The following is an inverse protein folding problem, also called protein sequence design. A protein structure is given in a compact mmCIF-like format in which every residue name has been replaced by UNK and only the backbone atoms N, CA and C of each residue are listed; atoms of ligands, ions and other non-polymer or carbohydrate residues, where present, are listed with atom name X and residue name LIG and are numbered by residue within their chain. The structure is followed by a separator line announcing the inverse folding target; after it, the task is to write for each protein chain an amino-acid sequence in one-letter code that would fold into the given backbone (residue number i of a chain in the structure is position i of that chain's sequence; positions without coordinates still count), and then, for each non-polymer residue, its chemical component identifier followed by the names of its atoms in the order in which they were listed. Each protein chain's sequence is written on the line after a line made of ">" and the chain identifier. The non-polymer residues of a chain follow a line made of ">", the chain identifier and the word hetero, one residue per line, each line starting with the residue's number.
data_IF_877458762509
#
_entry.id   IF_877458762509
#
_cell.length_a   1.000
_cell.length_b   1.000
_cell.length_c   1.000
_cell.angle_alpha   90.00
_cell.angle_beta   90.00
_cell.angle_gamma   90.00
#
_symmetry.space_group_name_H-M   'P 1'
#
loop_
_entity.id
_entity.type
_entity.pdbx_description
1 polymer ?
#
# COMPACT_ATOMS: atom_id res chain seq x y z
N UNK A 1 4.23 21.26 -17.15
CA UNK A 1 5.26 20.15 -17.63
C UNK A 1 5.70 19.39 -16.14
N UNK A 2 4.97 18.36 -15.90
CA UNK A 2 5.78 17.87 -14.36
C UNK A 2 7.07 18.00 -14.11
N UNK A 3 7.58 18.50 -12.75
CA UNK A 3 8.72 17.96 -12.44
C UNK A 3 8.85 18.29 -11.01
N UNK A 4 10.22 17.49 -10.53
CA UNK A 4 10.46 16.91 -9.21
C UNK A 4 9.63 18.15 -7.90
N UNK A 5 10.18 19.33 -8.58
CA UNK A 5 9.40 20.26 -7.28
C UNK A 5 7.74 20.39 -7.08
N UNK A 6 7.20 20.22 -8.18
CA UNK A 6 5.55 20.34 -8.37
C UNK A 6 5.28 19.01 -7.30
N UNK A 7 6.15 17.59 -8.26
CA UNK A 7 5.38 16.41 -7.98
C UNK A 7 6.03 16.62 -6.22
N UNK A 8 7.23 16.85 -5.85
CA UNK A 8 7.22 16.88 -3.95
C UNK A 8 5.75 17.24 -3.60
N UNK A 9 6.07 18.50 -3.95
CA UNK A 9 5.47 20.07 -2.90
C UNK A 9 3.68 19.81 -3.55
N UNK A 10 3.14 18.83 -4.61
CA UNK A 10 1.38 19.18 -4.23
C UNK A 10 1.26 17.59 -3.68
N UNK A 11 -0.26 17.80 -2.83
CA UNK A 11 -1.00 17.50 -2.09
C UNK A 11 -1.02 16.01 -2.44
N UNK A 12 -0.75 14.32 -2.34
CA UNK A 12 -0.75 13.19 -2.13
C UNK A 12 -1.74 12.36 -1.47
N UNK A 13 -2.27 11.16 -1.57
CA UNK A 13 -3.31 10.64 -0.94
C UNK A 13 -2.44 9.08 -1.42
N UNK A 14 -1.85 8.63 -0.53
CA UNK A 14 -1.06 7.31 -0.63
C UNK A 14 -2.15 6.04 0.34
N UNK A 15 -2.63 5.01 -0.64
CA UNK A 15 -3.12 4.03 -0.64
C UNK A 15 -2.55 2.56 -0.50
N UNK A 16 -1.85 2.34 -0.91
CA UNK A 16 -1.24 0.99 -0.98
C UNK A 16 0.50 1.27 -0.91
N UNK A 17 0.80 1.12 0.72
CA UNK A 17 2.41 1.09 1.47
C UNK A 17 2.19 0.04 2.55
N UNK A 18 3.09 -0.82 2.13
CA UNK A 18 3.48 -1.94 3.28
C UNK A 18 4.32 -1.15 4.27
N UNK A 19 3.59 -1.43 5.48
CA UNK A 19 4.89 -1.36 6.48
C UNK A 19 6.07 -2.21 6.69
N UNK A 20 6.36 -3.10 7.03
CA UNK A 20 6.92 -3.83 6.55
C UNK A 20 8.24 -3.71 5.31
N UNK A 21 7.43 -3.42 4.32
CA UNK A 21 8.63 -2.86 3.17
C UNK A 21 8.98 -1.58 3.17
N UNK A 22 8.74 -0.97 4.13
CA UNK A 22 8.44 1.00 3.94
C UNK A 22 9.85 1.14 5.56
N UNK A 23 10.17 0.32 6.36
CA UNK A 23 10.80 1.59 7.27
C UNK A 23 12.24 1.72 6.90
N UNK A 24 12.87 2.64 7.34
CA UNK A 24 13.49 3.52 6.45
C UNK A 24 15.26 2.88 7.14
N UNK A 25 16.17 2.72 6.65
CA UNK A 25 17.29 1.76 6.75
C UNK A 25 17.79 2.81 8.50
N UNK A 26 17.73 4.23 8.71
CA UNK A 26 18.28 4.34 9.94
C UNK A 26 17.25 3.97 11.26
N UNK A 27 16.60 3.77 10.90
CA UNK A 27 14.78 3.27 11.92
C UNK A 27 15.42 1.74 12.03
N UNK A 28 15.64 0.55 11.37
CA UNK A 28 15.88 -0.66 11.20
C UNK A 28 17.72 -0.74 11.88
N UNK A 29 18.68 0.42 11.66
CA UNK A 29 19.88 0.13 12.33
C UNK A 29 19.41 0.19 13.99
N UNK A 30 18.70 0.97 14.15
CA UNK A 30 18.28 1.56 15.64
C UNK A 30 17.51 0.38 16.34
N UNK A 31 16.56 -0.35 16.08
CA UNK A 31 15.69 -1.60 16.37
C UNK A 31 16.80 -2.37 16.07
N UNK A 32 18.00 -2.98 15.32
CA UNK A 32 18.56 -3.59 15.46
C UNK A 32 19.28 -3.53 16.99
N UNK A 33 20.30 -2.68 16.92
CA UNK A 33 21.08 -2.36 18.24
C UNK A 33 20.51 -2.53 19.66
N UNK A 34 18.83 -2.05 19.61
CA UNK A 34 18.06 -2.05 20.49
C UNK A 34 17.44 -3.79 20.69
N UNK A 35 17.65 -4.62 20.45
CA UNK A 35 17.32 -5.68 20.40
C UNK A 35 18.69 -6.34 20.22
N UNK A 36 19.94 -5.55 20.97
CA UNK A 36 21.31 -6.06 21.21
C UNK A 36 21.93 -6.91 19.76
N UNK A 37 21.23 -7.05 18.51
CA UNK A 37 21.94 -7.52 17.64
C UNK A 37 23.04 -6.73 17.23
N UNK A 38 24.23 -6.75 16.48
CA UNK A 38 25.12 -6.04 15.34
C UNK A 38 24.36 -4.99 14.93
N UNK A 39 24.86 -3.71 14.65
CA UNK A 39 24.04 -3.19 13.52
C UNK A 39 25.00 -3.08 12.05
N UNK A 40 24.35 -3.33 11.47
CA UNK A 40 25.05 -3.49 10.19
C UNK A 40 25.08 -2.08 9.45
N UNK A 41 25.80 -1.65 8.60
CA UNK A 41 25.76 -0.43 8.24
C UNK A 41 24.77 -0.22 7.34
N UNK A 42 24.94 1.72 6.99
CA UNK A 42 23.56 1.96 5.91
C UNK A 42 23.37 1.31 4.64
N UNK A 43 25.06 1.25 3.84
CA UNK A 43 25.00 0.79 2.96
C UNK A 43 24.85 -0.96 2.55
N UNK A 44 25.37 -1.74 3.81
CA UNK A 44 25.10 -3.20 3.87
C UNK A 44 23.89 -3.02 3.71
N UNK A 45 22.71 -2.80 4.84
CA UNK A 45 21.45 -2.72 4.64
C UNK A 45 20.84 -1.94 3.42
N UNK A 46 21.01 -1.28 2.78
CA UNK A 46 20.42 -1.25 1.31
C UNK A 46 20.87 -2.60 0.58
N UNK A 47 22.14 -2.84 0.53
CA UNK A 47 21.70 -4.14 -0.30
C UNK A 47 20.97 -5.37 0.15
N UNK A 48 20.93 -5.41 1.17
CA UNK A 48 20.00 -6.80 1.64
C UNK A 48 18.43 -6.43 1.55
N UNK A 49 18.18 -5.17 1.70
CA UNK A 49 17.02 -4.50 1.62
C UNK A 49 16.13 -4.40 0.45
N UNK A 50 16.73 -3.44 -0.12
CA UNK A 50 16.47 -3.38 -1.15
C UNK A 50 16.17 -4.14 -2.64
N UNK A 51 14.90 -4.41 -3.11
CA UNK A 51 15.11 -5.03 -4.68
C UNK A 51 15.92 -4.90 -5.69
N UNK A 52 16.78 -5.25 -6.44
CA UNK A 52 17.17 -4.84 -7.78
C UNK A 52 15.91 -4.69 -8.72
N UNK A 53 16.21 -3.84 -9.75
CA UNK A 53 15.44 -3.57 -10.86
C UNK A 53 15.82 -4.31 -11.97
N UNK A 54 16.61 -5.63 -12.09
CA UNK A 54 16.58 -6.42 -12.30
C UNK A 54 15.92 -8.05 -11.60
N UNK A 55 15.35 -7.94 -10.50
CA UNK A 55 14.45 -8.97 -9.82
C UNK A 55 14.36 -9.68 -10.84
N UNK A 56 13.92 -11.24 -10.43
CA UNK A 56 13.45 -11.83 -11.18
C UNK A 56 11.85 -12.96 -10.95
N UNK A 57 11.84 -12.03 -10.01
CA UNK A 57 10.29 -12.58 -9.70
C UNK A 57 9.97 -11.79 -8.63
N UNK A 58 8.44 -12.14 -8.27
CA UNK A 58 7.94 -11.68 -6.50
C UNK A 58 8.55 -12.60 -5.71
N UNK A 59 8.31 -13.78 -6.14
CA UNK A 59 8.96 -14.25 -5.10
C UNK A 59 10.49 -13.97 -4.09
N UNK A 60 11.45 -13.67 -5.11
CA UNK A 60 13.13 -12.50 -5.14
C UNK A 60 12.93 -11.87 -4.18
N UNK A 61 11.46 -11.00 -4.61
CA UNK A 61 11.33 -9.56 -4.31
C UNK A 61 10.71 -9.87 -2.47
N UNK A 62 10.27 -11.15 -2.51
CA UNK A 62 9.77 -11.39 -1.23
C UNK A 62 10.29 -11.49 0.35
N UNK A 63 11.60 -12.20 -0.54
CA UNK A 63 13.50 -12.46 0.40
C UNK A 63 13.61 -11.39 1.04
N UNK A 64 13.17 -10.20 0.47
CA UNK A 64 13.96 -8.83 0.97
C UNK A 64 13.07 -8.28 2.70
N UNK A 65 12.23 -9.10 3.11
CA UNK A 65 11.08 -8.50 4.57
C UNK A 65 11.97 -9.37 5.33
N UNK A 66 12.10 -10.67 4.94
CA UNK A 66 13.07 -10.94 6.43
C UNK A 66 13.51 -10.23 7.75
N UNK A 67 14.16 -9.36 7.03
CA UNK A 67 15.09 -8.60 7.98
C UNK A 67 13.89 -7.30 8.92
N UNK A 68 13.39 -6.69 7.98
CA UNK A 68 12.35 -5.58 8.20
C UNK A 68 11.36 -6.59 9.40
N UNK A 69 10.69 -7.74 9.53
CA UNK A 69 10.17 -8.20 9.95
C UNK A 69 10.28 -9.02 11.03
N UNK A 70 11.93 -8.66 11.13
CA UNK A 70 12.57 -9.44 12.53
C UNK A 70 12.71 -7.76 13.46
N UNK A 71 12.12 -6.71 12.90
CA UNK A 71 12.34 -5.62 13.89
C UNK A 71 10.87 -5.23 14.51
N UNK A 72 10.07 -6.17 13.99
CA UNK A 72 8.18 -5.49 13.99
C UNK A 72 7.88 -6.63 15.19
N UNK A 73 8.98 -7.20 15.98
CA UNK A 73 8.57 -8.31 16.61
C UNK A 73 7.95 -7.56 18.39
N UNK A 74 8.33 -6.56 18.63
CA UNK A 74 7.98 -5.28 20.00
C UNK A 74 6.93 -4.32 19.37
N UNK A 75 6.11 -3.79 20.40
CA UNK A 75 5.14 -2.98 20.88
C UNK A 75 5.81 -1.41 20.14
N UNK A 76 7.43 -1.13 20.75
CA UNK A 76 8.51 0.17 20.37
C UNK A 76 8.73 -0.41 19.19
N UNK A 77 9.08 -1.43 18.34
CA UNK A 77 9.32 -1.74 17.00
C UNK A 77 8.29 -1.19 16.12
N UNK A 78 6.86 -1.78 16.08
CA UNK A 78 5.97 -1.47 15.41
C UNK A 78 5.06 0.12 15.62
N UNK A 79 5.23 0.37 16.64
CA UNK A 79 5.22 1.71 16.95
C UNK A 79 6.34 2.59 16.35
N UNK A 80 7.36 2.44 16.25
CA UNK A 80 8.37 3.54 16.16
C UNK A 80 8.45 3.24 14.16
N UNK A 81 7.99 2.05 13.42
CA UNK A 81 8.01 1.99 12.27
C UNK A 81 6.83 2.72 11.54
N UNK A 82 5.27 2.68 12.49
CA UNK A 82 4.41 3.56 11.49
C UNK A 82 4.65 4.56 11.63
N UNK A 83 4.95 5.42 13.01
CA UNK A 83 5.41 6.56 13.32
C UNK A 83 6.36 7.33 11.96
N UNK A 84 7.71 6.86 11.84
CA UNK A 84 8.61 6.62 10.72
C UNK A 84 8.20 6.75 9.78
N UNK A 85 6.89 5.58 8.95
CA UNK A 85 6.85 6.06 7.75
C UNK A 85 5.73 7.10 7.76
N UNK A 86 4.90 7.60 8.08
CA UNK A 86 4.22 8.61 8.44
C UNK A 86 4.67 9.33 8.15
N UNK A 87 5.87 9.83 9.02
CA UNK A 87 6.16 10.92 8.89
C UNK A 87 7.50 11.60 7.37
N UNK A 88 7.92 10.02 6.85
CA UNK A 88 8.60 10.15 5.58
C UNK A 88 7.56 10.43 4.30
N UNK A 89 6.55 9.61 5.13
CA UNK A 89 5.58 10.17 4.06
C UNK A 89 5.13 11.55 3.81
N UNK A 90 4.57 12.30 4.90
CA UNK A 90 3.85 13.77 5.60
C UNK A 90 5.19 14.86 4.96
N UNK A 91 6.50 14.50 4.82
CA UNK A 91 7.64 15.40 4.22
C UNK A 91 7.21 15.65 2.52
N UNK A 92 6.58 14.00 1.79
CA UNK A 92 6.58 14.47 0.43
C UNK A 92 5.44 15.13 0.18
N UNK A 93 4.27 16.10 1.05
CA UNK A 93 2.88 16.10 0.92
C UNK A 93 1.71 15.11 0.93
N UNK A 94 2.70 14.08 1.26
CA UNK A 94 1.28 12.69 1.48
C UNK A 94 0.42 13.12 2.45
N UNK A 95 -0.85 13.28 2.57
CA UNK A 95 -2.06 13.91 3.68
C UNK A 95 -2.71 12.91 3.84
N UNK A 96 -2.74 11.87 3.04
CA UNK A 96 -3.33 10.46 3.53
C UNK A 96 -2.94 9.75 3.57
N UNK A 97 -2.59 8.40 4.18
CA UNK A 97 -1.85 7.06 3.85
C UNK A 97 -2.48 6.71 4.61
N UNK A 98 -2.56 5.28 4.09
CA UNK A 98 -3.10 3.61 4.43
C UNK A 98 -1.95 2.98 4.31
N UNK A 99 -1.18 2.71 5.83
CA UNK A 99 -0.91 1.31 5.67
C UNK A 99 -1.45 0.41 5.84
N UNK A 100 -0.73 -0.66 5.20
CA UNK A 100 -0.78 -1.54 4.98
C UNK A 100 -0.20 -3.04 6.09
N UNK A 101 -0.31 -4.21 6.68
CA UNK A 101 0.86 -5.15 6.60
C UNK A 101 0.20 -6.25 7.39
N UNK A 102 0.76 -7.62 7.64
CA UNK A 102 0.23 -8.48 8.31
C UNK A 102 0.68 -8.84 9.35
N UNK A 103 -0.36 -8.25 10.91
CA UNK A 103 -0.24 -8.73 12.02
C UNK A 103 0.17 -10.07 12.21
N UNK A 104 -0.18 -10.90 12.22
CA UNK A 104 -0.04 -12.53 12.10
C UNK A 104 1.92 -12.48 12.49
N UNK A 105 2.44 -12.16 11.20
CA UNK A 105 3.83 -11.63 11.20
C UNK A 105 4.67 -11.57 12.22
N UNK A 106 4.30 -10.28 13.05
CA UNK A 106 4.70 -9.85 14.54
C UNK A 106 4.39 -10.73 15.44
N UNK A 107 3.81 -11.87 15.66
CA UNK A 107 3.18 -12.75 16.35
C UNK A 107 4.42 -13.79 16.99
N UNK A 108 5.40 -13.60 16.31
CA UNK A 108 6.82 -14.73 17.04
C UNK A 108 7.27 -14.22 18.18
N UNK A 109 7.43 -13.18 18.77
CA UNK A 109 7.50 -12.85 20.26
C UNK A 109 6.36 -12.86 21.46
N UNK A 110 5.58 -13.48 20.96
CA UNK A 110 4.06 -13.46 21.57
C UNK A 110 2.97 -12.14 21.53
N UNK A 111 3.38 -11.31 21.24
CA UNK A 111 2.16 -10.58 20.81
C UNK A 111 0.99 -11.07 20.16
N UNK A 112 -0.17 -10.27 21.25
CA UNK A 112 -1.42 -10.68 20.21
C UNK A 112 -1.78 -9.49 19.01
N UNK A 113 -2.67 -10.39 18.10
CA UNK A 113 -3.01 -9.16 16.87
C UNK A 113 -3.70 -7.37 17.99
N UNK A 114 -4.03 -7.80 18.70
CA UNK A 114 -4.80 -6.72 19.53
C UNK A 114 -3.43 -5.88 20.13
N UNK A 115 -2.56 -6.49 20.36
CA UNK A 115 -1.01 -5.73 20.89
C UNK A 115 -0.77 -5.43 19.86
N UNK A 116 -0.37 -5.20 18.52
CA UNK A 116 0.49 -5.22 17.38
C UNK A 116 -0.48 -3.56 16.62
N UNK A 117 -2.31 -4.35 16.56
CA UNK A 117 -2.73 -2.79 16.50
C UNK A 117 -2.84 -1.85 16.91
N UNK A 118 -2.88 -2.09 18.21
CA UNK A 118 -2.76 -0.87 19.39
C UNK A 118 -1.51 0.07 18.86
N UNK A 119 -0.61 -0.66 19.22
CA UNK A 119 1.14 -0.28 18.63
C UNK A 119 1.45 0.55 17.28
N UNK A 120 0.63 0.00 16.48
CA UNK A 120 0.83 0.61 14.89
C UNK A 120 -0.11 1.76 14.94
N UNK A 121 -1.41 1.73 15.56
CA UNK A 121 -2.24 2.61 15.88
C UNK A 121 -1.37 4.41 16.45
N UNK A 122 -0.44 3.43 17.50
CA UNK A 122 -0.13 4.52 18.81
C UNK A 122 0.83 5.37 17.71
N UNK A 123 1.80 4.66 17.28
CA UNK A 123 2.80 5.35 15.97
C UNK A 123 2.34 6.04 15.40
N UNK A 124 0.72 6.16 14.36
CA UNK A 124 0.36 6.55 13.06
C UNK A 124 -0.30 7.96 14.31
N UNK A 125 -0.79 7.73 15.09
CA UNK A 125 -1.16 8.99 15.82
C UNK A 125 0.12 9.98 16.42
N UNK A 126 0.87 9.37 16.92
CA UNK A 126 2.35 9.97 17.17
C UNK A 126 2.92 10.86 15.82
N UNK A 127 3.01 10.75 14.38
CA UNK A 127 2.78 10.93 13.27
C UNK A 127 2.33 12.10 13.16
N UNK A 128 0.29 12.02 13.16
CA UNK A 128 -0.23 12.90 12.92
C UNK A 128 -0.40 14.23 13.93
N UNK A 129 0.08 14.05 15.31
CA UNK A 129 0.75 14.78 16.17
C UNK A 129 1.80 16.34 15.95
N UNK A 130 2.65 15.15 14.73
CA UNK A 130 4.12 16.24 14.39
C UNK A 130 3.77 16.08 13.22
N UNK A 131 3.37 16.08 12.13
CA UNK A 131 3.19 16.36 10.82
C UNK A 131 1.37 16.27 10.18
N UNK A 132 1.47 17.19 9.34
CA UNK A 132 0.09 17.66 8.79
C UNK A 132 -0.07 16.10 7.57
N UNK A 133 -0.48 15.18 7.99
CA UNK A 133 -0.82 13.83 7.69
C UNK A 133 -2.15 13.07 8.39
N UNK A 134 -3.08 12.64 7.65
CA UNK A 134 -3.73 11.90 8.28
C UNK A 134 -3.35 10.55 7.56
N UNK A 135 -4.12 9.29 9.08
CA UNK A 135 -3.18 7.84 8.91
C UNK A 135 -4.47 7.20 8.53
N UNK A 136 -4.71 6.11 8.26
CA UNK A 136 -5.20 4.85 8.23
C UNK A 136 -4.60 3.36 8.37
N UNK A 137 -5.00 2.53 9.05
CA UNK A 137 -4.41 1.30 8.96
C UNK A 137 -5.32 0.07 7.87
N UNK A 138 -4.95 -0.93 7.31
CA UNK A 138 -5.14 -1.63 6.70
C UNK A 138 -4.76 -3.37 7.02
N UNK A 139 -5.32 -4.35 7.33
CA UNK A 139 -5.23 -5.37 7.63
C UNK A 139 -4.72 -6.35 6.68
N UNK A 140 -3.91 -6.64 6.41
CA UNK A 140 -3.44 -7.26 5.51
C UNK A 140 -4.06 -9.01 5.66
N UNK A 141 -5.10 -9.78 5.11
CA UNK A 141 -4.90 -11.14 4.78
C UNK A 141 -3.73 -11.53 4.06
N UNK A 142 -3.64 -13.20 4.78
CA UNK A 142 -2.30 -13.74 3.85
C UNK A 142 -2.49 -14.84 2.93
N UNK A 143 -2.16 -15.09 1.78
CA UNK A 143 -2.65 -15.68 0.57
C UNK A 143 -1.62 -16.99 1.90
N UNK A 144 -0.56 -17.69 1.85
CA UNK A 144 -0.17 -18.31 2.35
C UNK A 144 -0.36 -19.10 4.07
N UNK A 145 -1.56 -18.37 4.03
CA UNK A 145 -2.10 -18.83 5.31
C UNK A 145 -3.52 -19.52 5.66
N UNK A 146 -3.93 -20.63 6.30
CA UNK A 146 -4.90 -21.21 6.26
C UNK A 146 -6.31 -19.97 6.67
N UNK A 147 -7.17 -20.75 5.68
CA UNK A 147 -8.60 -19.63 6.01
C UNK A 147 -8.83 -19.08 7.22
N UNK A 148 -8.85 -19.98 8.03
CA UNK A 148 -9.04 -20.00 9.58
C UNK A 148 -8.31 -18.91 10.40
N UNK A 149 -7.05 -18.94 10.14
CA UNK A 149 -6.38 -18.02 10.71
C UNK A 149 -6.53 -16.33 10.12
N UNK A 150 -6.81 -16.36 9.05
CA UNK A 150 -7.28 -15.15 8.71
C UNK A 150 -8.29 -15.10 9.07
N UNK A 151 -9.54 -15.24 9.12
CA UNK A 151 -11.05 -15.24 9.82
C UNK A 151 -10.55 -14.65 11.36
N UNK A 152 -9.43 -15.44 12.03
CA UNK A 152 -9.29 -14.94 13.73
C UNK A 152 -8.84 -14.17 13.32
N UNK A 153 -7.96 -13.72 12.35
CA UNK A 153 -7.10 -12.31 12.83
C UNK A 153 -8.17 -10.87 12.55
N UNK A 154 -8.89 -11.22 11.55
CA UNK A 154 -10.22 -9.96 11.02
C UNK A 154 -11.02 -9.74 12.19
N UNK A 155 -11.72 -11.12 13.02
CA UNK A 155 -12.35 -11.39 13.93
C UNK A 155 -11.64 -10.06 15.34
N UNK A 156 -10.35 -10.21 15.45
CA UNK A 156 -9.79 -9.13 16.29
C UNK A 156 -9.63 -7.91 15.50
N UNK A 157 -9.12 -7.85 14.33
CA UNK A 157 -9.25 -6.47 13.32
C UNK A 157 -10.30 -5.51 13.71
N UNK A 158 -11.61 -6.32 13.78
CA UNK A 158 -12.71 -5.78 13.49
C UNK A 158 -13.18 -4.84 14.90
N UNK A 159 -12.79 -5.00 15.86
CA UNK A 159 -12.69 -4.20 17.26
C UNK A 159 -11.95 -2.75 17.00
N UNK A 160 -10.94 -2.57 15.39
CA UNK A 160 -10.50 -1.61 15.68
C UNK A 160 -11.07 -0.51 14.25
N UNK A 161 -12.09 -1.49 13.63
CA UNK A 161 -12.97 -0.67 12.43
C UNK A 161 -13.19 0.79 13.30
N UNK A 162 -12.91 1.68 12.02
CA UNK A 162 -13.36 3.03 12.39
C UNK A 162 -11.96 3.54 13.89
N UNK A 163 -11.39 2.67 14.28
CA UNK A 163 -10.50 3.38 15.58
C UNK A 163 -9.10 3.38 15.18
N UNK A 164 -8.90 3.32 13.90
CA UNK A 164 -7.17 3.09 13.48
C UNK A 164 -7.72 1.83 11.91
N UNK A 165 -7.88 1.01 12.57
CA UNK A 165 -8.72 0.17 11.09
C UNK A 165 -9.37 0.43 10.15
N UNK A 166 -9.20 0.49 9.04
CA UNK A 166 -10.37 1.04 8.10
C UNK A 166 -10.92 -0.08 6.72
N UNK A 167 -9.72 -1.14 6.44
CA UNK A 167 -9.91 -1.87 5.33
C UNK A 167 -9.02 -3.38 6.05
N UNK A 168 -9.28 -4.18 5.36
CA UNK A 168 -9.11 -5.41 4.99
C UNK A 168 -8.53 -5.59 3.72
N UNK A 169 -7.14 -6.22 3.77
CA UNK A 169 -6.62 -6.46 2.43
C UNK A 169 -6.08 -8.02 1.91
N UNK A 170 -5.97 -8.66 1.28
CA UNK A 170 -5.47 -10.07 0.71
C UNK A 170 -4.28 -9.82 0.08
N UNK A 171 -3.05 -10.15 0.17
CA UNK A 171 -1.60 -9.94 0.20
C UNK A 171 -0.89 -11.70 -0.26
N UNK A 172 0.69 -11.50 -0.73
CA UNK A 172 0.69 -12.34 -1.07
C UNK A 172 0.59 -13.10 -2.10
N UNK A 173 1.37 -14.11 -2.74
CA UNK A 173 1.80 -15.25 -4.30
C UNK A 173 0.42 -15.49 -4.57
N UNK A 174 -0.31 -14.89 -5.68
CA UNK A 174 -1.63 -14.96 -6.10
C UNK A 174 -1.27 -15.67 -7.03
N UNK A 175 -0.14 -16.77 -7.74
CA UNK A 175 0.06 -17.24 -8.55
C UNK A 175 -0.12 -18.44 -7.84
N UNK A 176 0.68 -18.63 -6.79
CA UNK A 176 0.35 -19.89 -5.88
C UNK A 176 -0.73 -20.26 -5.28
N UNK A 177 -1.19 -19.02 -4.95
CA UNK A 177 -2.65 -19.03 -3.88
C UNK A 177 -3.93 -18.03 -4.74
N UNK A 178 -5.30 -19.05 -5.51
CA UNK A 178 -5.71 -18.35 -6.36
C UNK A 178 -6.94 -17.33 -5.56
N UNK A 179 -7.20 -16.23 -5.46
CA UNK A 179 -8.13 -15.57 -5.08
C UNK A 179 -9.26 -16.19 -4.65
N UNK A 180 -10.32 -16.97 -5.25
CA UNK A 180 -11.08 -17.51 -5.30
C UNK A 180 -10.81 -18.79 -3.94
N UNK A 181 -9.68 -19.21 -3.01
CA UNK A 181 -9.74 -20.04 -2.12
C UNK A 181 -9.89 -18.92 -0.84
N UNK A 182 -10.03 -17.48 -1.05
CA UNK A 182 -10.32 -16.51 -0.02
C UNK A 182 -11.85 -16.37 0.28
N UNK A 183 -12.64 -16.58 -0.82
CA UNK A 183 -14.14 -16.18 -0.61
C UNK A 183 -14.56 -16.34 0.82
N UNK A 184 -14.51 -17.34 1.69
CA UNK A 184 -14.93 -17.05 3.19
C UNK A 184 -14.25 -16.28 4.14
N UNK A 185 -13.02 -16.04 4.02
CA UNK A 185 -12.67 -13.91 4.48
C UNK A 185 -12.74 -13.14 3.92
N UNK A 186 -13.30 -12.53 2.67
CA UNK A 186 -14.40 -11.80 2.30
C UNK A 186 -15.89 -12.10 2.99
N UNK A 187 -16.53 -12.81 2.74
CA UNK A 187 -17.48 -13.35 3.20
C UNK A 187 -17.74 -12.77 4.60
N UNK A 188 -16.70 -13.04 5.53
CA UNK A 188 -16.27 -12.33 7.12
C UNK A 188 -16.38 -11.22 6.74
N UNK A 189 -15.17 -10.35 6.41
CA UNK A 189 -15.33 -9.13 5.81
C UNK A 189 -16.88 -8.20 5.58
N UNK A 190 -17.05 -8.77 4.60
CA UNK A 190 -18.73 -8.26 4.44
C UNK A 190 -19.81 -8.15 5.83
N UNK A 191 -19.55 -9.69 6.33
CA UNK A 191 -20.39 -9.54 7.82
C UNK A 191 -20.03 -8.71 8.95
N UNK A 192 -18.49 -8.02 8.93
CA UNK A 192 -18.21 -7.49 10.10
C UNK A 192 -18.74 -5.96 9.65
N UNK A 193 -18.97 -5.82 8.22
CA UNK A 193 -18.88 -4.33 7.61
C UNK A 193 -17.74 -3.71 7.02
N UNK A 194 -17.01 -4.34 7.28
CA UNK A 194 -15.14 -3.85 7.17
C UNK A 194 -15.03 -4.27 5.46
N UNK A 195 -14.60 -3.00 4.78
CA UNK A 195 -14.15 -2.12 3.53
C UNK A 195 -12.63 -3.24 3.42
N UNK A 196 -12.72 -3.73 2.04
CA UNK A 196 -11.49 -4.65 1.54
C UNK A 196 -10.90 -3.69 0.33
N UNK A 197 -9.72 -4.13 0.05
CA UNK A 197 -8.95 -4.03 -1.25
C UNK A 197 -8.30 -5.67 -1.38
N UNK A 198 -8.17 -6.03 -2.88
CA UNK A 198 -7.43 -7.07 -3.25
C UNK A 198 -6.26 -7.29 -4.10
N UNK A 199 -5.31 -7.41 -3.57
CA UNK A 199 -4.60 -7.37 -4.57
C UNK A 199 -4.71 -8.95 -5.42
N UNK A 200 -4.62 -8.26 -6.62
CA UNK A 200 -4.76 -8.80 -8.30
C UNK A 200 -4.49 -8.56 -9.44
N UNK A 201 -4.20 -9.24 -9.91
CA UNK A 201 -3.45 -9.02 -11.48
C UNK A 201 -1.99 -8.50 -11.46
N UNK A 202 -1.40 -8.65 -10.51
CA UNK A 202 0.06 -8.36 -10.10
C UNK A 202 0.89 -9.25 -10.88
N UNK A 203 0.91 -10.89 -11.00
CA UNK A 203 0.96 -11.76 -11.57
C UNK A 203 0.67 -12.28 -13.02
N UNK A 204 0.19 -11.40 -13.40
CA UNK A 204 -0.53 -11.10 -14.86
C UNK A 204 -2.10 -12.42 -15.25
N UNK A 205 -2.49 -12.20 -13.99
CA UNK A 205 -3.92 -12.99 -14.31
C UNK A 205 -5.01 -11.93 -14.05
N UNK A 206 -5.70 -11.64 -15.77
CA UNK A 206 -6.99 -11.28 -15.42
C UNK A 206 -8.17 -11.99 -14.68
N UNK A 207 -7.80 -13.34 -14.70
CA UNK A 207 -9.11 -13.55 -13.58
C UNK A 207 -8.72 -13.44 -12.23
N UNK A 208 -8.31 -13.67 -11.94
CA UNK A 208 -8.08 -12.93 -10.06
C UNK A 208 -8.49 -11.38 -9.90
N UNK A 209 -8.05 -10.77 -10.82
CA UNK A 209 -9.20 -9.22 -10.93
C UNK A 209 -10.87 -9.58 -11.11
N UNK A 210 -10.98 -10.58 -12.45
CA UNK A 210 -12.55 -10.95 -12.02
C UNK A 210 -13.00 -11.64 -10.93
N UNK A 211 -12.32 -12.06 -10.22
CA UNK A 211 -12.62 -12.57 -8.62
C UNK A 211 -12.86 -12.11 -7.69
N UNK A 212 -11.81 -11.11 -7.69
CA UNK A 212 -11.61 -10.02 -6.68
C UNK A 212 -13.01 -9.08 -6.98
N UNK A 213 -13.38 -8.63 -8.57
CA UNK A 213 -15.01 -7.77 -8.15
C UNK A 213 -16.47 -9.05 -7.84
N UNK A 214 -16.49 -10.10 -8.36
CA UNK A 214 -17.20 -11.02 -7.89
C UNK A 214 -17.37 -10.98 -6.38
N UNK A 215 -16.53 -11.03 -6.18
CA UNK A 215 -15.97 -11.08 -4.27
C UNK A 215 -16.31 -9.90 -3.54
N UNK A 216 -16.90 -8.58 -4.83
CA UNK A 216 -17.26 -7.35 -4.60
C UNK A 216 -16.48 -6.45 -3.90
N UNK A 217 -15.39 -6.36 -4.21
CA UNK A 217 -13.93 -5.46 -3.51
C UNK A 217 -14.54 -4.16 -4.32
N UNK A 218 -14.30 -3.39 -3.10
CA UNK A 218 -14.08 -1.65 -3.62
C UNK A 218 -13.09 -0.97 -4.09
N UNK A 219 -11.50 -1.66 -4.13
CA UNK A 219 -10.37 -1.27 -4.95
C UNK A 219 -9.32 -2.89 -5.21
N UNK A 220 -8.93 -2.77 -6.45
CA UNK A 220 -7.69 -3.73 -7.01
C UNK A 220 -6.53 -3.24 -6.51
N UNK A 221 -5.58 -3.77 -5.73
CA UNK A 221 -4.08 -4.06 -5.89
C UNK A 221 -3.63 -4.10 -7.16
N UNK A 222 -3.10 -2.98 -7.60
CA UNK A 222 -1.53 -3.67 -8.78
C UNK A 222 -2.61 -3.42 -10.23
N UNK A 223 -3.45 -4.83 -10.05
CA UNK A 223 -4.30 -4.36 -11.46
C UNK A 223 -3.67 -4.66 -12.75
N UNK A 224 -2.55 -4.64 -12.94
CA UNK A 224 -1.44 -4.93 -14.40
C UNK A 224 -2.18 -5.48 -15.45
N UNK A 225 -2.75 -6.89 -15.11
CA UNK A 225 -3.10 -8.40 -15.81
C UNK A 225 -4.36 -7.37 -16.84
N UNK A 226 -5.15 -6.58 -16.42
CA UNK A 226 -5.98 -5.65 -16.82
C UNK A 226 -5.96 -4.92 -17.85
N UNK A 227 -4.47 -4.65 -18.53
CA UNK A 227 -3.90 -3.99 -20.01
C UNK A 227 -4.34 -4.99 -21.10
N UNK A 228 -5.24 -4.32 -22.30
CA UNK A 228 -5.45 -4.92 -23.17
C UNK A 228 -7.05 -5.56 -23.17
N UNK A 229 -7.30 -5.39 -22.09
CA UNK A 229 -8.66 -6.13 -22.19
C UNK A 229 -9.86 -5.11 -22.02
N UNK A 230 -10.71 -4.55 -22.51
CA UNK A 230 -11.08 -3.74 -23.10
C UNK A 230 -12.48 -3.62 -22.15
N UNK A 231 -13.06 -5.31 -22.05
CA UNK A 231 -14.27 -5.28 -21.44
C UNK A 231 -14.17 -5.40 -19.57
N UNK A 232 -12.90 -5.57 -19.38
CA UNK A 232 -12.51 -6.00 -18.05
C UNK A 232 -12.14 -4.47 -16.93
N UNK A 233 -11.71 -3.56 -18.28
CA UNK A 233 -11.39 -2.19 -17.73
C UNK A 233 -12.56 -1.01 -17.81
N UNK A 234 -14.26 -1.67 -18.57
CA UNK A 234 -15.13 -1.10 -18.74
C UNK A 234 -15.51 -1.36 -17.50
N UNK A 235 -15.71 -2.67 -17.22
CA UNK A 235 -16.76 -2.94 -15.84
C UNK A 235 -16.15 -2.23 -14.55
N UNK A 236 -14.53 -2.08 -14.32
CA UNK A 236 -13.93 -1.74 -13.47
C UNK A 236 -14.17 -0.29 -13.07
N UNK A 237 -14.02 0.32 -14.27
CA UNK A 237 -14.56 2.06 -14.54
C UNK A 237 -16.12 2.33 -13.73
N UNK A 238 -16.99 1.26 -14.98
CA UNK A 238 -18.56 1.34 -14.43
C UNK A 238 -18.82 1.27 -13.08
N UNK A 239 -17.90 0.11 -12.47
CA UNK A 239 -18.18 -0.14 -10.67
C UNK A 239 -17.57 0.82 -9.69
N UNK A 240 -16.93 1.93 -10.63
CA UNK A 240 -16.12 2.79 -9.97
C UNK A 240 -15.38 2.05 -8.86
N UNK A 241 -14.64 0.54 -9.44
CA UNK A 241 -13.90 0.20 -8.51
C UNK A 241 -12.14 1.02 -8.32
N UNK A 242 -11.84 1.01 -7.62
CA UNK A 242 -10.49 2.02 -7.34
C UNK A 242 -9.06 0.81 -7.64
N UNK A 243 -8.26 1.10 -8.31
CA UNK A 243 -6.72 0.58 -8.90
C UNK A 243 -5.68 1.12 -8.19
N UNK A 244 -4.84 0.94 -7.89
CA UNK A 244 -3.93 0.85 -6.81
C UNK A 244 -2.70 0.76 -7.41
N UNK A 245 -2.34 1.69 -8.31
CA UNK A 245 -0.54 1.45 -9.03
C UNK A 245 0.59 2.00 -8.12
N UNK A 246 1.00 0.56 -8.54
CA UNK A 246 2.54 0.68 -7.65
C UNK A 246 3.93 0.61 -8.84
N UNK A 247 4.09 2.03 -9.90
CA UNK A 247 5.21 1.99 -10.86
C UNK A 247 6.20 0.82 -10.61
N UNK A 248 6.60 1.20 -9.68
CA UNK A 248 8.83 0.74 -9.40
C UNK A 248 8.00 -0.50 -8.78
N UNK A 249 7.41 -0.91 -8.10
CA UNK A 249 7.51 -2.08 -7.70
C UNK A 249 6.44 -3.42 -8.60
N UNK A 250 5.87 -2.49 -9.37
CA UNK A 250 5.75 -4.15 -10.77
C UNK A 250 6.18 -4.01 -11.83
N UNK A 251 7.42 -3.12 -11.75
CA UNK A 251 8.79 -2.85 -12.74
C UNK A 251 9.79 -4.46 -12.55
N UNK A 252 9.88 -4.04 -11.00
CA UNK A 252 10.81 -5.49 -10.14
C UNK A 252 9.97 -6.73 -9.78
N UNK A 253 8.74 -6.88 -9.58
CA UNK A 253 7.99 -7.73 -9.62
C UNK A 253 7.98 -8.00 -11.04
N UNK A 254 8.41 -7.77 -11.86
CA UNK A 254 8.14 -8.25 -13.29
C UNK A 254 6.75 -8.19 -13.94
N UNK A 255 5.39 -7.68 -13.22
CA UNK A 255 4.34 -7.38 -13.51
C UNK A 255 4.21 -6.74 -15.29
N UNK A 256 5.37 -5.73 -14.98
CA UNK A 256 5.53 -5.15 -16.77
C UNK A 256 7.19 -5.21 -16.64
N UNK A 257 7.81 -5.77 -18.01
CA UNK A 257 8.90 -5.89 -18.01
C UNK A 257 9.62 -4.71 -18.98
N UNK A 258 8.68 -3.87 -19.70
CA UNK A 258 9.15 -2.44 -19.95
C UNK A 258 8.45 -1.41 -19.32
N UNK A 259 8.87 -0.60 -18.98
CA UNK A 259 7.97 0.76 -18.34
C UNK A 259 7.33 1.64 -19.32
N UNK A 260 7.96 1.31 -20.63
CA UNK A 260 7.25 1.72 -21.39
C UNK A 260 5.99 1.30 -22.06
N UNK A 261 5.52 0.15 -21.46
CA UNK A 261 4.43 -0.29 -21.66
C UNK A 261 3.84 -0.76 -20.33
N UNK A 262 4.16 -0.01 -19.52
CA UNK A 262 3.03 0.53 -17.93
C UNK A 262 1.92 1.23 -18.55
N UNK A 263 0.62 0.66 -17.91
CA UNK A 263 -0.61 0.73 -18.57
C UNK A 263 -1.47 2.21 -17.95
N UNK A 264 -0.45 2.80 -17.17
CA UNK A 264 -0.88 3.71 -16.70
C UNK A 264 -2.18 4.72 -17.35
N UNK A 265 -1.28 5.11 -18.75
CA UNK A 265 -2.25 6.32 -19.58
C UNK A 265 -3.67 5.51 -19.82
N UNK A 266 -3.32 3.85 -20.67
CA UNK A 266 -4.30 3.12 -21.18
C UNK A 266 -6.04 3.26 -20.20
N UNK A 267 -5.86 2.92 -18.25
CA UNK A 267 -6.43 2.94 -17.46
C UNK A 267 -6.51 4.30 -17.29
N UNK A 268 -6.06 5.42 -17.39
CA UNK A 268 -7.16 6.72 -17.26
C UNK A 268 -7.47 7.21 -18.32
N UNK A 269 -7.56 6.91 -19.80
CA UNK A 269 -7.93 6.97 -20.33
C UNK A 269 -9.62 6.22 -20.83
N UNK A 270 -9.61 4.86 -19.79
CA UNK A 270 -10.60 3.92 -20.01
C UNK A 270 -11.34 4.63 -18.95
N UNK A 271 -11.19 5.75 -18.08
CA UNK A 271 -11.93 6.52 -16.81
C UNK A 271 -11.73 5.57 -15.60
N UNK A 272 -10.76 4.80 -15.21
CA UNK A 272 -10.62 4.24 -14.32
C UNK A 272 -10.50 5.16 -12.87
N UNK A 273 -10.82 4.63 -12.13
CA UNK A 273 -10.09 5.23 -10.64
C UNK A 273 -8.55 5.13 -10.42
N UNK A 274 -7.61 5.79 -10.65
CA UNK A 274 -6.52 5.43 -10.05
C UNK A 274 -5.56 6.42 -9.22
N UNK A 275 -4.70 5.71 -8.34
CA UNK A 275 -4.12 6.11 -7.21
C UNK A 275 -2.71 5.45 -7.47
N UNK A 276 -1.87 6.39 -7.12
CA UNK A 276 -0.48 6.23 -7.41
C UNK A 276 0.53 6.47 -5.84
N UNK A 277 1.11 4.85 -6.07
CA UNK A 277 1.62 4.23 -4.36
C UNK A 277 3.25 4.35 -5.11
N UNK A 278 3.43 3.42 -3.85
CA UNK A 278 4.95 3.02 -3.67
C UNK A 278 4.95 1.73 -3.12
N UNK A 279 4.02 1.43 -2.60
CA UNK A 279 3.89 -0.46 -2.52
C UNK A 279 4.53 -0.39 -1.26
N UNK A 280 6.06 -0.43 -1.38
CA UNK A 280 7.39 -0.58 -0.24
C UNK A 280 8.38 0.29 -0.43
N UNK A 281 8.55 1.14 0.46
CA UNK A 281 9.04 2.51 -0.15
C UNK A 281 10.96 2.04 0.20
N UNK A 282 11.23 1.46 0.87
CA UNK A 282 12.61 0.56 1.29
C UNK A 282 12.78 -0.19 0.08
N UNK A 283 11.99 -1.35 0.10
CA UNK A 283 12.61 -2.05 -0.52
C UNK A 283 12.23 -2.40 -2.23
N UNK A 284 11.38 -1.22 -2.13
CA UNK A 284 11.95 -0.53 -3.89
C UNK A 284 12.14 0.56 -4.22
N UNK A 285 13.41 0.85 -3.07
CA UNK A 285 14.18 2.10 -3.22
C UNK A 285 12.69 3.39 -3.90
N UNK A 286 11.92 3.79 -3.44
CA UNK A 286 11.12 4.76 -4.34
C UNK A 286 10.69 5.86 -3.47
N UNK A 287 9.79 6.86 -3.49
CA UNK A 287 9.38 7.28 -2.71
C UNK A 287 7.74 8.00 -3.48
N UNK A 288 6.67 8.35 -3.12
CA UNK A 288 5.84 9.15 -3.89
C UNK A 288 5.98 10.11 -4.87
N UNK A 289 6.95 10.84 -4.83
CA UNK A 289 7.58 11.84 -5.58
C UNK A 289 8.27 11.10 -6.44
N UNK A 290 9.03 9.99 -6.36
CA UNK A 290 9.56 9.55 -7.11
C UNK A 290 9.11 8.41 -8.23
N UNK A 291 7.51 8.21 -7.69
CA UNK A 291 6.62 7.28 -8.44
C UNK A 291 5.64 8.16 -9.87
N UNK A 292 5.05 9.59 -9.12
CA UNK A 292 4.78 10.73 -10.03
C UNK A 292 5.97 11.13 -10.82
N UNK A 293 7.38 11.08 -10.34
CA UNK A 293 8.38 11.55 -12.01
C UNK A 293 8.70 10.48 -12.75
N UNK A 294 8.68 9.18 -12.01
CA UNK A 294 8.78 7.76 -12.98
C UNK A 294 7.56 7.84 -14.46
N UNK A 295 6.26 8.09 -13.88
CA UNK A 295 5.32 8.25 -14.84
C UNK A 295 5.41 9.55 -15.66
N UNK A 296 5.82 10.55 -15.09
CA UNK A 296 5.80 11.71 -15.71
C UNK A 296 7.36 11.50 -17.06
N UNK A 297 9.08 11.26 -16.35
CA UNK A 297 9.31 11.33 -17.71
C UNK A 297 9.03 10.32 -18.72
N UNK A 298 8.13 9.09 -18.56
CA UNK A 298 8.04 7.92 -19.27
C UNK A 298 6.99 8.96 -20.37
N UNK A 299 6.27 10.10 -20.12
CA UNK A 299 5.13 10.81 -20.81
C UNK A 299 4.05 10.26 -20.61
N UNK A 300 3.57 9.69 -19.49
CA UNK A 300 2.46 8.85 -19.15
C UNK A 300 1.66 10.32 -18.20
N UNK A 301 2.57 10.58 -17.54
CA UNK A 301 1.67 11.42 -16.32
C UNK A 301 2.09 13.04 -16.90
N UNK A 302 1.27 14.18 -16.37
CA UNK A 302 1.12 15.39 -16.75
C UNK A 302 0.38 16.26 -15.68
N UNK A 303 1.26 17.47 -15.06
CA UNK A 303 0.61 18.23 -14.48
C UNK A 303 -0.68 18.46 -14.45
N UNK A 304 -1.44 18.52 -15.39
CA UNK A 304 -3.06 18.74 -15.52
C UNK A 304 -4.08 17.49 -14.69
N UNK A 305 -3.28 16.35 -14.81
CA UNK A 305 -3.62 15.04 -14.53
C UNK A 305 -3.68 15.05 -12.52
N UNK A 306 -2.89 15.56 -12.26
CA UNK A 306 -2.98 15.58 -10.45
C UNK A 306 -4.34 15.88 -9.92
N UNK A 307 -4.89 16.93 -10.48
CA UNK A 307 -6.49 17.00 -9.59
C UNK A 307 -6.85 15.50 -9.68
N UNK A 308 -7.24 14.72 -11.19
CA UNK A 308 -7.97 13.95 -11.32
C UNK A 308 -7.68 12.37 -10.46
N UNK A 309 -6.29 12.49 -10.76
CA UNK A 309 -5.44 11.39 -9.58
C UNK A 309 -5.72 11.68 -8.02
N UNK A 310 -5.66 12.71 -7.89
CA UNK A 310 -6.21 12.85 -6.40
C UNK A 310 -7.34 12.79 -6.17
N UNK A 311 -8.26 13.51 -6.66
CA UNK A 311 -9.78 13.24 -6.46
C UNK A 311 -10.16 11.85 -6.31
N UNK A 312 -9.31 11.39 -7.74
CA UNK A 312 -9.62 8.94 -7.66
C UNK A 312 -9.26 8.54 -6.63
N UNK A 313 -8.21 9.20 -6.00
CA UNK A 313 -7.26 8.43 -4.53
C UNK A 313 -8.50 8.82 -3.51
N UNK A 314 -8.70 10.13 -3.07
CA UNK A 314 -9.83 10.41 -2.27
C UNK A 314 -11.17 9.69 -2.07
N UNK A 315 -11.72 9.44 -3.43
CA UNK A 315 -12.71 8.64 -3.72
C UNK A 315 -12.70 7.32 -3.33
N UNK A 316 -11.76 6.77 -3.28
CA UNK A 316 -11.55 5.43 -3.35
C UNK A 316 -10.69 4.89 -1.43
N UNK A 317 -10.44 5.69 -1.55
CA UNK A 317 -9.73 6.09 0.16
C UNK A 317 -11.06 5.08 1.10
N UNK A 318 -10.82 4.75 1.88
CA UNK A 318 -11.24 4.14 2.93
C UNK A 318 -11.60 5.06 4.53
N UNK A 319 -11.16 6.10 4.18
CA UNK A 319 -11.69 6.92 5.17
C UNK A 319 -13.13 7.46 5.33
N UNK A 320 -13.19 8.07 6.23
CA UNK A 320 -14.53 8.23 6.29
C UNK A 320 -15.14 9.84 5.98
N UNK A 321 -16.30 10.18 6.04
CA UNK A 321 -16.48 11.44 5.21
C UNK A 321 -15.88 12.75 5.81
N UNK A 322 -15.87 12.95 6.83
CA UNK A 322 -15.09 13.68 7.53
C UNK A 322 -14.06 13.93 7.41
N UNK A 323 -13.13 13.04 7.29
CA UNK A 323 -11.82 12.60 6.69
C UNK A 323 -11.39 13.34 5.58
N UNK A 324 -12.26 13.01 4.25
CA UNK A 324 -12.78 13.03 3.35
C UNK A 324 -12.38 14.52 3.05
N UNK A 325 -13.75 14.94 3.78
CA UNK A 325 -14.25 16.82 3.70
C UNK A 325 -12.67 17.65 3.77
N UNK A 326 -11.99 16.70 4.92
CA UNK A 326 -10.98 18.08 5.24
C UNK A 326 -9.74 17.42 4.11
N UNK A 327 -9.53 16.26 3.78
CA UNK A 327 -8.34 15.90 2.65
C UNK A 327 -9.01 16.68 1.08
N UNK A 328 -10.24 17.15 0.96
CA UNK A 328 -10.63 18.19 -0.18
C UNK A 328 -10.26 19.46 0.34
N UNK A 329 -10.17 20.03 1.18
CA UNK A 329 -9.73 20.93 2.23
C UNK A 329 -8.68 21.70 1.34
N UNK A 330 -7.50 20.71 1.69
CA UNK A 330 -6.30 20.66 1.50
C UNK A 330 -5.73 20.34 0.48
N UNK A 331 -6.41 20.01 -0.37
CA UNK A 331 -6.64 19.91 -2.35
C UNK A 331 -7.32 21.57 -2.51
N UNK A 332 -8.10 21.61 -2.36
CA UNK A 332 -8.43 23.37 -2.61
C UNK A 332 -7.50 24.57 -2.10
N UNK A 333 -7.29 24.19 -0.42
CA UNK A 333 -6.12 25.63 -0.17
C UNK A 333 -4.56 25.54 -1.44
N UNK A 334 -4.36 24.89 -1.91
CA UNK A 334 -3.28 24.91 -2.81
C UNK A 334 -3.71 26.28 -4.04
N UNK A 335 -4.83 26.21 -4.49
CA UNK A 335 -5.75 27.13 -5.03
C UNK A 335 -5.81 28.35 -4.62
N UNK A 336 -6.22 28.39 -3.37
CA UNK A 336 -6.71 29.85 -2.76
C UNK A 336 -5.15 30.60 -2.40
N UNK A 337 -5.37 31.30 -3.45
CA UNK A 337 -4.44 32.63 -3.68
C UNK A 337 -4.44 33.96 -2.79
#
# INVERSE_FOLDING_TARGET
>A
MMNRFIAHNMPKIELHCHLDGSMSLPLIQKLMQQEGKEPLGLEELREKLVAPMDCSSLAEYLEKFELPLGCLQTKEGLSAAAQDLALSAAKEQVKYLEVRFAPVFSMEQGLSVREILESVRDGLKKAEEKADILTGMIVCTMRNLETEKNIAMLKEAREFLGNGVVACDLAGDEKAYPTAAFADVFATAKKYGMPYTIHAGECGSREEIRTAIELGTSRIGHGIAMSGDEELKKEVAEKKIGVELCPTSNLQTKAVTDFTDYPFREFYDAGILLSINTDNRTVSDTSCTDEYMRLAEAGMFQEPMCEKIYMASLHSAFADDDTKQVLWKKWMSMFDL
#
